data_IF_235311693166
#
_entry.id   IF_235311693166
#
_cell.length_a   1.000
_cell.length_b   1.000
_cell.length_c   1.000
_cell.angle_alpha   90.00
_cell.angle_beta   90.00
_cell.angle_gamma   90.00
#
_symmetry.space_group_name_H-M   'P 1'
#
loop_
_entity.id
_entity.type
_entity.pdbx_description
1 polymer ?
#
# COMPACT_ATOMS: atom_id res chain seq x y z
N UNK A 1 -0.92 3.18 13.14
CA UNK A 1 -2.04 3.50 12.95
C UNK A 1 -1.95 1.65 14.44
N UNK A 2 -2.82 2.02 14.97
CA UNK A 2 -2.73 0.80 16.50
C UNK A 2 -3.97 0.23 16.07
N UNK A 3 -4.18 -0.42 14.96
CA UNK A 3 -5.05 -1.45 14.44
C UNK A 3 -5.19 -2.03 13.42
N UNK A 4 -5.82 -2.95 12.77
CA UNK A 4 -5.76 -3.80 11.79
C UNK A 4 -6.55 -2.96 10.79
N UNK A 5 -5.76 -3.33 9.50
CA UNK A 5 -6.69 -2.73 8.50
C UNK A 5 -7.61 -3.28 8.17
N UNK A 6 -8.48 -2.26 7.64
CA UNK A 6 -10.17 -2.85 7.09
C UNK A 6 -9.81 -3.47 5.43
N UNK A 7 -10.52 -4.19 5.12
CA UNK A 7 -10.59 -4.35 3.27
C UNK A 7 -10.42 -3.99 2.51
N UNK A 8 -11.26 -2.17 2.48
CA UNK A 8 -11.43 -1.32 1.78
C UNK A 8 -10.12 -0.64 1.71
N UNK A 9 -8.72 -0.15 2.91
CA UNK A 9 -7.66 -0.01 2.83
C UNK A 9 -6.91 -0.47 2.21
N UNK A 10 -7.03 -1.63 2.21
CA UNK A 10 -5.92 -2.39 1.13
C UNK A 10 -6.06 -2.31 -0.38
N UNK A 11 -7.59 -2.23 -0.71
CA UNK A 11 -8.70 -2.80 -2.12
C UNK A 11 -7.95 -1.01 -2.80
N UNK A 12 -7.26 0.33 -2.20
CA UNK A 12 -7.69 1.44 -2.59
C UNK A 12 -6.16 1.16 -3.17
N UNK A 13 -5.42 0.57 -2.57
CA UNK A 13 -3.99 0.83 -3.00
C UNK A 13 -3.88 -0.12 -4.14
N UNK A 14 -4.54 -1.64 -4.34
CA UNK A 14 -5.13 -2.08 -5.31
C UNK A 14 -5.38 -1.60 -6.42
N UNK A 15 -6.13 -1.18 -6.60
CA UNK A 15 -6.94 -0.47 -7.77
C UNK A 15 -6.23 0.84 -8.13
N UNK A 16 -5.36 1.19 -7.33
CA UNK A 16 -4.44 2.48 -8.51
C UNK A 16 -3.38 1.72 -8.72
N UNK A 17 -3.03 0.69 -8.22
CA UNK A 17 -2.00 0.03 -8.73
C UNK A 17 -2.39 -0.64 -10.23
N UNK A 18 -3.19 -1.61 -10.11
CA UNK A 18 -4.46 -1.29 -11.25
C UNK A 18 -4.81 -0.22 -12.22
N UNK A 19 -4.38 1.06 -12.14
CA UNK A 19 -4.87 2.30 -13.16
C UNK A 19 -3.95 2.63 -13.84
N UNK A 20 -4.09 2.81 -14.97
CA UNK A 20 -2.94 3.92 -15.49
C UNK A 20 -2.25 4.87 -15.18
N UNK A 21 -2.56 5.20 -13.97
CA UNK A 21 -1.78 6.15 -13.20
C UNK A 21 -0.44 5.68 -12.43
N UNK A 22 -0.62 4.50 -12.02
CA UNK A 22 0.36 3.70 -11.96
C UNK A 22 1.73 3.09 -12.80
N UNK A 23 1.52 3.67 -13.97
CA UNK A 23 2.25 3.21 -15.32
C UNK A 23 3.68 2.65 -15.29
N UNK A 24 4.44 3.98 -14.33
CA UNK A 24 5.80 3.58 -13.76
C UNK A 24 6.50 2.98 -12.78
N UNK A 25 5.28 2.47 -12.36
CA UNK A 25 4.97 1.61 -10.84
C UNK A 25 5.72 0.23 -11.06
N UNK A 26 7.16 -0.23 -11.10
CA UNK A 26 7.25 -1.95 -11.31
C UNK A 26 8.07 -2.38 -10.20
N UNK A 27 8.25 -3.42 -10.31
CA UNK A 27 8.87 -4.76 -9.45
C UNK A 27 9.32 -3.87 -8.25
N UNK A 28 8.26 -3.24 -7.47
CA UNK A 28 7.89 -2.88 -5.93
C UNK A 28 7.23 -3.40 -5.02
N UNK A 29 7.54 -3.43 -3.76
CA UNK A 29 6.43 -3.88 -2.80
C UNK A 29 6.25 -2.82 -2.15
N UNK A 30 5.40 -2.73 -1.45
CA UNK A 30 4.94 -0.91 -1.05
C UNK A 30 4.02 -1.69 0.63
N UNK A 31 4.74 -1.78 1.49
CA UNK A 31 3.70 -1.85 2.69
C UNK A 31 2.06 -0.85 2.76
N UNK A 32 1.30 -1.63 3.12
CA UNK A 32 0.20 -1.17 3.57
C UNK A 32 -0.15 -1.99 5.14
N UNK A 33 0.71 -1.31 6.19
CA UNK A 33 0.48 -1.33 7.26
C UNK A 33 0.34 -1.04 8.61
N UNK A 34 -0.49 0.13 8.20
CA UNK A 34 -0.49 1.52 9.20
C UNK A 34 0.96 1.85 9.98
N UNK A 35 2.30 1.72 9.35
CA UNK A 35 3.23 1.98 9.68
C UNK A 35 3.67 1.11 11.17
N UNK A 36 3.32 0.09 10.88
CA UNK A 36 3.94 -1.27 11.74
C UNK A 36 5.26 -1.53 11.37
N UNK A 37 6.16 -1.71 9.79
CA UNK A 37 7.43 -2.08 9.58
C UNK A 37 7.70 -0.37 9.96
N UNK A 38 8.86 0.00 10.58
CA UNK A 38 9.80 0.93 10.68
C UNK A 38 10.67 0.88 9.43
N UNK A 39 10.33 1.38 8.02
CA UNK A 39 11.76 1.17 7.38
C UNK A 39 11.88 2.99 7.67
N UNK A 40 13.11 3.14 7.67
CA UNK A 40 13.89 3.97 7.91
C UNK A 40 14.01 5.08 9.27
N UNK A 41 14.29 4.01 10.30
CA UNK A 41 15.22 4.78 11.35
C UNK A 41 16.26 3.70 11.62
#
# INVERSE_FOLDING_TARGET
>A
MRRLGEPPEFAALAAFLASERASYITGNSIAVDGGWIRALL
#
